data_IF_347227543574
#
_entry.id   IF_347227543574
#
_cell.length_a   1.000
_cell.length_b   1.000
_cell.length_c   1.000
_cell.angle_alpha   90.00
_cell.angle_beta   90.00
_cell.angle_gamma   90.00
#
_symmetry.space_group_name_H-M   'P 1'
#
loop_
_entity.id
_entity.type
_entity.pdbx_description
1 polymer ?
#
# COMPACT_ATOMS: atom_id res chain seq x y z
N UNK A 1 -10.05 5.87 -25.57
CA UNK A 1 -9.09 6.08 -24.73
C UNK A 1 -7.99 5.46 -24.88
N UNK A 2 -6.91 5.84 -24.59
CA UNK A 2 -5.41 5.48 -25.40
C UNK A 2 -4.88 5.25 -24.31
N UNK A 3 -4.39 4.87 -22.91
CA UNK A 3 -4.04 5.27 -22.04
C UNK A 3 -3.56 4.07 -21.37
N UNK A 4 -2.86 3.18 -22.14
CA UNK A 4 -1.43 1.85 -21.98
C UNK A 4 -0.51 2.83 -22.09
N UNK A 5 0.04 3.51 -21.47
CA UNK A 5 1.41 3.91 -21.16
C UNK A 5 2.11 3.11 -19.86
N UNK A 6 2.93 2.27 -20.36
CA UNK A 6 4.08 1.35 -19.69
C UNK A 6 4.47 2.21 -18.44
N UNK A 7 5.28 1.65 -17.63
CA UNK A 7 5.47 2.10 -16.68
C UNK A 7 6.77 2.98 -16.80
N UNK A 8 7.64 3.81 -16.50
CA UNK A 8 8.65 4.69 -16.97
C UNK A 8 9.71 4.72 -15.85
N UNK A 9 11.03 4.65 -15.73
CA UNK A 9 11.71 5.42 -14.85
C UNK A 9 12.45 6.66 -15.62
N UNK A 10 12.01 7.36 -14.91
CA UNK A 10 12.79 9.06 -14.66
C UNK A 10 12.19 9.49 -16.28
N UNK A 11 10.57 9.14 -16.95
CA UNK A 11 9.86 9.80 -17.90
C UNK A 11 10.85 8.74 -19.00
N UNK A 12 11.50 7.51 -18.78
CA UNK A 12 11.72 6.83 -20.06
C UNK A 12 11.32 5.37 -19.68
N UNK A 13 10.30 5.18 -21.01
CA UNK A 13 9.63 4.32 -21.07
C UNK A 13 10.16 2.62 -20.55
N UNK A 14 9.70 1.93 -19.57
CA UNK A 14 9.87 0.11 -19.79
C UNK A 14 9.55 -0.35 -20.62
N UNK A 15 10.32 -0.62 -22.03
CA UNK A 15 10.29 -1.10 -23.05
C UNK A 15 10.44 -2.46 -23.06
N UNK A 16 10.79 -3.59 -21.87
CA UNK A 16 10.67 -4.97 -21.55
C UNK A 16 9.46 -5.68 -21.02
N UNK A 17 8.72 -4.91 -20.95
CA UNK A 17 7.42 -5.47 -20.61
C UNK A 17 6.83 -5.61 -22.01
N UNK A 18 5.58 -7.16 -21.63
CA UNK A 18 5.39 -7.74 -22.55
C UNK A 18 3.83 -7.70 -22.15
N UNK A 19 2.70 -7.82 -22.81
CA UNK A 19 1.43 -8.41 -22.61
C UNK A 19 1.29 -9.18 -21.57
N UNK A 20 1.76 -10.15 -21.34
CA UNK A 20 2.15 -11.79 -20.82
C UNK A 20 2.77 -10.86 -19.19
N UNK A 21 3.12 -10.07 -19.18
CA UNK A 21 3.25 -9.63 -17.52
C UNK A 21 2.17 -9.09 -16.89
N UNK A 22 2.44 -10.07 -15.25
CA UNK A 22 1.10 -9.58 -14.33
C UNK A 22 1.35 -8.07 -14.05
N UNK A 23 0.94 -7.26 -13.78
CA UNK A 23 0.59 -5.85 -13.34
C UNK A 23 1.46 -5.57 -11.58
N UNK A 24 1.33 -6.51 -10.89
CA UNK A 24 1.37 -6.91 -9.98
C UNK A 24 2.43 -7.35 -9.13
N UNK A 25 2.83 -8.40 -10.02
CA UNK A 25 4.57 -8.31 -10.17
C UNK A 25 5.36 -7.63 -10.64
N UNK A 26 5.23 -6.71 -12.23
CA UNK A 26 5.53 -5.60 -12.11
C UNK A 26 6.09 -4.67 -11.59
N UNK A 27 4.88 -4.44 -10.55
CA UNK A 27 4.72 -3.35 -9.84
C UNK A 27 6.06 -3.78 -8.62
N UNK A 28 5.76 -4.88 -8.22
CA UNK A 28 6.70 -5.50 -7.17
C UNK A 28 8.30 -5.62 -7.29
N UNK A 29 8.22 -5.80 -8.70
CA UNK A 29 9.82 -6.10 -9.09
C UNK A 29 10.57 -4.74 -8.98
N UNK A 30 9.63 -3.73 -9.63
CA UNK A 30 10.22 -2.69 -9.47
C UNK A 30 10.53 -1.36 -8.15
N UNK A 31 9.41 -1.58 -7.16
CA UNK A 31 10.06 -1.51 -5.74
C UNK A 31 11.14 -2.12 -5.38
N UNK A 32 11.05 -3.84 -5.79
CA UNK A 32 12.33 -3.69 -5.88
C UNK A 32 13.81 -3.29 -5.65
N UNK A 33 13.52 -3.30 -7.13
CA UNK A 33 14.40 -2.31 -8.10
C UNK A 33 14.82 -0.84 -7.09
N UNK A 34 14.20 -0.34 -6.72
CA UNK A 34 14.16 0.98 -6.40
C UNK A 34 14.81 1.23 -4.86
N UNK A 35 14.52 -0.25 -4.27
CA UNK A 35 14.69 -0.06 -2.84
C UNK A 35 16.13 -0.61 -3.20
N UNK A 36 16.68 -1.33 -3.55
CA UNK A 36 18.01 -1.74 -3.89
C UNK A 36 18.86 -0.73 -4.52
N UNK A 37 18.65 0.10 -5.85
CA UNK A 37 19.40 1.31 -5.68
C UNK A 37 19.14 2.40 -4.59
N UNK A 38 18.17 2.59 -4.32
CA UNK A 38 18.13 3.60 -2.87
C UNK A 38 19.25 3.43 -2.08
N UNK A 39 19.55 2.48 -1.69
CA UNK A 39 20.58 1.11 -0.85
C UNK A 39 21.63 1.75 -1.48
N UNK A 40 21.77 1.86 -2.46
CA UNK A 40 23.31 2.65 -2.59
C UNK A 40 24.13 3.68 -2.16
N UNK A 41 23.10 4.23 -1.82
CA UNK A 41 23.17 5.99 -0.80
C UNK A 41 22.73 5.97 0.49
N UNK A 42 23.49 6.76 1.13
CA UNK A 42 23.39 7.05 2.67
C UNK A 42 21.69 7.89 3.05
N UNK A 43 21.48 8.72 1.70
CA UNK A 43 19.90 9.41 1.53
C UNK A 43 19.21 8.34 1.89
N UNK A 44 18.01 8.88 2.92
CA UNK A 44 16.33 8.16 2.98
C UNK A 44 15.49 8.13 1.65
N UNK A 45 14.80 7.23 1.61
CA UNK A 45 13.95 7.13 0.21
C UNK A 45 12.59 7.42 0.99
N UNK A 46 11.79 7.73 -0.38
CA UNK A 46 10.39 7.44 0.04
C UNK A 46 9.96 6.77 -1.16
N UNK A 47 9.07 5.96 -1.24
CA UNK A 47 8.62 4.63 -2.01
C UNK A 47 7.25 4.96 -1.72
N UNK A 48 5.91 5.18 -2.82
CA UNK A 48 4.78 5.31 -2.88
C UNK A 48 4.63 4.01 -3.65
N UNK A 49 4.39 2.94 -3.72
CA UNK A 49 3.30 1.89 -3.96
C UNK A 49 1.91 1.84 -4.46
N UNK A 50 1.52 2.09 -5.28
CA UNK A 50 0.27 1.99 -5.92
C UNK A 50 -0.09 0.31 -6.99
N UNK A 51 -0.29 -0.27 -6.22
CA UNK A 51 -1.22 -1.42 -6.91
C UNK A 51 -2.03 -1.09 -7.55
N UNK A 52 -2.60 -1.35 -8.86
CA UNK A 52 -3.97 -1.34 -8.95
C UNK A 52 -4.85 -2.76 -8.42
N UNK A 53 -4.47 -3.59 -7.90
CA UNK A 53 -4.96 -4.57 -7.64
C UNK A 53 -5.44 -4.45 -6.00
N UNK A 54 -6.86 -4.96 -6.17
CA UNK A 54 -7.54 -5.94 -6.91
C UNK A 54 -8.70 -5.46 -7.23
N UNK A 55 -8.20 -4.22 -7.70
CA UNK A 55 -9.45 -2.84 -8.81
C UNK A 55 -9.86 -4.13 -10.05
N UNK A 56 -10.55 -3.57 -10.85
CA UNK A 56 -11.43 -4.43 -12.24
C UNK A 56 -10.21 -3.85 -13.25
N UNK A 57 -9.97 -4.94 -14.27
CA UNK A 57 -10.87 -5.83 -14.93
C UNK A 57 -9.87 -6.78 -14.09
N UNK A 58 -11.30 -8.03 -13.33
CA UNK A 58 -10.66 -9.00 -12.15
C UNK A 58 -9.72 -10.03 -13.16
N UNK A 59 -8.52 -10.20 -13.15
CA UNK A 59 -7.50 -11.27 -13.53
C UNK A 59 -6.62 -11.23 -12.90
N UNK A 60 -6.01 -12.87 -12.53
CA UNK A 60 -5.47 -13.36 -12.07
C UNK A 60 -4.10 -14.55 -12.55
N UNK A 61 -3.45 -14.70 -12.29
CA UNK A 61 -2.83 -16.14 -12.58
C UNK A 61 -2.97 -17.23 -12.19
N UNK A 62 -2.89 -18.03 -13.69
CA UNK A 62 -3.02 -19.85 -13.06
C UNK A 62 -2.74 -19.70 -11.82
N UNK A 63 -1.31 -19.91 -11.24
CA UNK A 63 -0.91 -20.10 -10.35
C UNK A 63 -1.07 -19.50 -9.36
N UNK A 64 -1.68 -18.16 -9.09
CA UNK A 64 -2.18 -17.96 -7.62
C UNK A 64 -3.70 -18.30 -7.81
N UNK A 65 -4.57 -18.43 -8.86
CA UNK A 65 -5.87 -18.98 -8.56
C UNK A 65 -5.76 -19.87 -7.67
N UNK A 66 -4.67 -21.10 -8.24
CA UNK A 66 -4.90 -22.81 -8.04
C UNK A 66 -4.56 -22.70 -6.00
N UNK A 67 -4.05 -21.48 -5.11
CA UNK A 67 -4.19 -21.64 -4.22
C UNK A 67 -5.66 -21.17 -4.12
N UNK A 68 -6.35 -20.99 -4.54
CA UNK A 68 -7.82 -21.04 -3.73
C UNK A 68 -9.08 -21.81 -4.10
N UNK A 69 -8.89 -23.10 -4.24
CA UNK A 69 -9.96 -24.46 -4.87
C UNK A 69 -10.87 -24.38 -4.15
N UNK A 70 -11.58 -23.49 -3.17
CA UNK A 70 -12.52 -23.64 -2.15
C UNK A 70 -13.48 -22.58 -2.60
N UNK A 71 -12.67 -21.74 -3.25
CA UNK A 71 -13.41 -20.21 -3.84
C UNK A 71 -14.03 -20.78 -5.47
N UNK A 72 -15.05 -19.56 -5.46
CA UNK A 72 -15.28 -19.67 -7.42
C UNK A 72 -16.06 -18.68 -7.59
N UNK A 73 -15.71 -18.58 -8.77
CA UNK A 73 -16.12 -16.66 -10.20
C UNK A 73 -15.15 -15.75 -9.48
N UNK A 74 -15.77 -14.55 -9.18
CA UNK A 74 -15.25 -13.12 -9.18
C UNK A 74 -14.56 -13.58 -7.58
N UNK A 75 -14.97 -14.00 -6.76
CA UNK A 75 -14.24 -14.18 -5.21
C UNK A 75 -13.04 -14.42 -5.41
N UNK A 76 -12.74 -16.16 -6.15
CA UNK A 76 -11.98 -16.49 -6.40
C UNK A 76 -10.49 -15.84 -6.73
N UNK A 77 -11.23 -15.28 -8.05
CA UNK A 77 -10.50 -14.26 -8.81
C UNK A 77 -9.56 -13.15 -7.91
N UNK A 78 -10.58 -12.84 -6.93
CA UNK A 78 -10.49 -11.15 -5.98
C UNK A 78 -9.11 -12.16 -5.35
N UNK A 79 -9.23 -13.10 -4.28
CA UNK A 79 -8.58 -13.32 -3.20
C UNK A 79 -6.92 -14.27 -4.00
N UNK A 80 -6.89 -14.35 -5.44
CA UNK A 80 -5.92 -14.76 -6.02
C UNK A 80 -5.09 -13.14 -6.44
N UNK A 81 -5.79 -11.95 -7.02
CA UNK A 81 -4.97 -10.77 -6.66
C UNK A 81 -4.79 -10.36 -5.04
N UNK A 82 -5.08 -10.15 -4.51
CA UNK A 82 -4.67 -9.79 -3.12
C UNK A 82 -3.66 -10.75 -2.80
N UNK A 83 -3.94 -12.12 -3.15
CA UNK A 83 -2.10 -13.00 -2.72
C UNK A 83 -0.68 -12.52 -3.61
N UNK A 84 -1.11 -12.44 -4.67
CA UNK A 84 -0.43 -11.64 -5.69
C UNK A 84 0.64 -10.95 -5.33
N UNK A 85 -0.55 -9.73 -4.89
CA UNK A 85 0.04 -8.63 -4.10
C UNK A 85 0.64 -8.94 -2.15
N UNK A 86 0.26 -10.02 -1.76
CA UNK A 86 0.81 -9.97 -0.59
C UNK A 86 2.35 -10.85 -0.64
N UNK A 87 2.26 -11.65 -2.09
CA UNK A 87 3.68 -12.27 -2.70
C UNK A 87 4.90 -10.94 -3.20
N UNK A 88 4.10 -9.64 -3.78
CA UNK A 88 4.49 -8.41 -3.56
C UNK A 88 5.35 -7.67 -2.52
N UNK A 89 4.32 -7.89 -1.39
CA UNK A 89 4.98 -7.05 -0.26
C UNK A 89 6.10 -7.85 0.16
N UNK A 90 6.01 -9.02 0.34
CA UNK A 90 6.86 -10.03 0.66
C UNK A 90 8.16 -9.86 -0.05
N UNK A 91 8.12 -9.85 -1.31
CA UNK A 91 9.58 -9.50 -1.92
C UNK A 91 10.33 -7.95 -1.58
N UNK A 92 9.14 -6.66 -1.32
CA UNK A 92 9.79 -5.71 -0.87
C UNK A 92 10.36 -6.51 0.68
N UNK A 93 9.68 -6.11 1.30
CA UNK A 93 10.32 -6.95 2.67
C UNK A 93 11.79 -7.25 2.93
N UNK A 94 11.83 -8.52 1.66
CA UNK A 94 13.42 -9.52 2.05
C UNK A 94 14.02 -8.33 1.38
N UNK A 95 14.10 -7.67 0.12
CA UNK A 95 14.69 -6.35 -0.33
C UNK A 95 15.04 -5.69 0.81
N UNK A 96 13.90 -5.17 1.69
CA UNK A 96 14.16 -4.05 2.46
C UNK A 96 15.74 -4.78 3.99
N UNK A 97 15.11 -6.20 3.65
CA UNK A 97 16.17 -6.87 4.63
C UNK A 97 17.67 -7.26 4.24
N UNK A 98 17.52 -7.77 3.13
CA UNK A 98 19.24 -7.64 2.28
C UNK A 98 19.57 -6.38 2.12
N UNK A 99 19.35 -5.67 1.96
CA UNK A 99 19.78 -3.92 2.19
C UNK A 99 20.07 -3.61 3.46
N UNK A 100 19.67 -3.75 4.59
CA UNK A 100 19.50 -3.63 6.02
C UNK A 100 19.24 -2.60 5.94
N UNK A 101 18.15 -1.86 5.42
CA UNK A 101 16.88 -0.81 5.65
C UNK A 101 15.35 -1.26 6.21
N UNK A 102 15.73 -2.00 6.20
CA UNK A 102 13.88 -2.95 7.00
C UNK A 102 14.19 -2.19 8.51
N UNK A 103 14.85 -2.10 9.50
CA UNK A 103 14.77 -2.16 10.61
C UNK A 103 14.61 -0.09 10.86
N UNK A 104 15.13 0.71 9.73
CA UNK A 104 14.96 2.13 9.93
C UNK A 104 13.82 2.69 8.78
N UNK A 105 12.59 1.44 8.25
CA UNK A 105 12.22 1.87 7.19
C UNK A 105 10.25 2.28 7.83
N UNK A 106 9.57 3.42 7.72
CA UNK A 106 8.10 3.21 8.15
C UNK A 106 7.50 2.70 6.95
N UNK A 107 6.85 1.34 7.09
CA UNK A 107 5.74 0.70 5.81
C UNK A 107 4.58 1.15 6.46
N UNK A 108 3.73 1.86 5.60
CA UNK A 108 2.07 1.83 5.87
C UNK A 108 1.67 1.49 4.73
N UNK A 109 0.87 0.19 5.09
CA UNK A 109 0.04 -0.44 4.07
C UNK A 109 -1.26 0.31 4.21
N UNK A 110 -2.00 0.49 3.52
CA UNK A 110 -3.72 0.76 3.16
C UNK A 110 -4.63 0.41 2.22
N UNK A 111 -5.71 0.63 2.34
CA UNK A 111 -6.30 0.67 1.22
C UNK A 111 -6.95 1.71 0.67
N UNK A 112 -7.08 2.20 -0.77
CA UNK A 112 -7.55 3.87 -1.04
C UNK A 112 -8.95 3.95 -0.96
N UNK A 113 -9.60 3.17 -0.78
CA UNK A 113 -11.21 3.07 -0.48
C UNK A 113 -11.76 1.54 0.12
N UNK A 114 -12.85 2.06 0.27
CA UNK A 114 -13.66 0.40 0.90
C UNK A 114 -13.80 -0.37 -0.40
N UNK A 115 -14.15 -1.83 0.05
CA UNK A 115 -14.00 -2.97 -1.47
C UNK A 115 -15.61 -2.83 -1.96
N UNK A 116 -15.30 -3.17 -3.03
CA UNK A 116 -16.33 -3.58 -4.43
C UNK A 116 -16.85 -4.77 -4.16
N UNK A 117 -17.82 -5.02 -3.29
CA UNK A 117 -18.83 -6.19 -3.61
C UNK A 117 -19.38 -7.00 -3.94
N UNK A 118 -19.50 -5.96 -5.48
CA UNK A 118 -20.19 -7.14 -6.56
C UNK A 118 -18.91 -7.53 -7.41
N UNK A 119 -17.79 -7.02 -7.16
CA UNK A 119 -16.70 -7.02 -7.64
C UNK A 119 -15.75 -8.18 -7.06
N UNK A 120 -16.20 -9.34 -6.24
CA UNK A 120 -15.43 -10.40 -4.92
C UNK A 120 -14.92 -9.70 -3.30
N UNK A 121 -14.98 -8.37 -3.57
CA UNK A 121 -14.30 -8.00 -2.14
C UNK A 121 -15.44 -8.31 -0.81
N UNK A 122 -14.89 -7.79 0.07
CA UNK A 122 -15.94 -7.97 1.29
C UNK A 122 -15.60 -7.05 2.03
N UNK A 123 -16.57 -6.67 2.89
CA UNK A 123 -16.37 -5.55 3.80
C UNK A 123 -17.18 -5.97 4.79
N UNK A 124 -17.00 -7.05 5.19
CA UNK A 124 -17.41 -7.39 6.55
C UNK A 124 -16.73 -6.99 7.64
N UNK A 125 -17.36 -6.19 8.76
CA UNK A 125 -18.89 -6.22 9.14
C UNK A 125 -19.66 -5.17 9.13
N UNK A 126 -18.77 -3.80 8.01
CA UNK A 126 -18.89 -2.81 7.85
C UNK A 126 -19.92 -2.67 6.68
N UNK A 127 -21.32 -1.74 6.89
CA UNK A 127 -22.09 -1.63 5.78
C UNK A 127 -21.66 -0.50 5.09
N UNK A 128 -22.04 -1.33 3.34
CA UNK A 128 -21.80 -0.04 2.84
C UNK A 128 -20.21 -0.45 1.45
N UNK A 129 -19.96 -0.40 0.59
CA UNK A 129 -18.59 -0.14 -0.29
C UNK A 129 -18.26 1.08 -1.34
N UNK A 130 -17.17 0.49 -2.29
CA UNK A 130 -16.37 1.86 -3.05
C UNK A 130 -17.41 2.69 -3.24
N UNK A 131 -17.51 3.72 -2.77
CA UNK A 131 -18.01 5.27 -3.32
C UNK A 131 -19.15 5.68 -2.31
N UNK A 132 -19.57 4.84 -1.08
CA UNK A 132 -20.56 5.02 -0.37
C UNK A 132 -20.12 5.83 0.67
N UNK A 133 -21.21 6.68 1.65
CA UNK A 133 -20.63 7.68 2.78
C UNK A 133 -20.78 6.69 4.00
N UNK A 134 -21.26 5.44 3.95
CA UNK A 134 -20.88 4.47 5.30
C UNK A 134 -19.56 4.25 5.61
N UNK A 135 -19.59 3.36 6.62
CA UNK A 135 -18.02 3.05 7.15
C UNK A 135 -17.33 1.94 6.16
N UNK A 136 -18.07 1.42 5.40
CA UNK A 136 -17.76 0.48 4.06
C UNK A 136 -17.34 0.87 2.90
N UNK A 137 -17.48 2.30 3.24
CA UNK A 137 -16.86 2.66 1.72
C UNK A 137 -15.74 4.00 1.91
N UNK A 138 -15.16 4.53 2.72
CA UNK A 138 -14.23 5.02 3.03
C UNK A 138 -13.54 4.70 4.39
N UNK A 139 -13.55 3.63 5.55
CA UNK A 139 -12.94 2.83 6.59
C UNK A 139 -12.02 1.69 6.37
N UNK A 140 -10.82 2.16 5.72
CA UNK A 140 -9.81 0.59 5.08
C UNK A 140 -9.36 0.26 6.03
N UNK A 141 -8.43 -1.24 5.69
CA UNK A 141 -7.49 -1.87 6.50
C UNK A 141 -6.29 -0.88 6.16
N UNK A 142 -5.37 -0.78 7.69
CA UNK A 142 -4.36 0.12 7.82
C UNK A 142 -3.40 -0.66 8.82
N UNK A 143 -2.02 -0.45 8.44
CA UNK A 143 -1.27 -0.75 9.64
C UNK A 143 0.30 0.06 9.23
N UNK A 144 0.70 0.63 10.14
CA UNK A 144 1.71 1.05 10.36
C UNK A 144 3.09 0.01 10.60
N UNK A 145 4.32 -0.32 10.32
CA UNK A 145 5.29 -1.23 10.66
C UNK A 145 6.47 -0.08 10.30
N UNK A 146 7.58 -0.45 11.78
CA UNK A 146 9.00 -0.05 11.73
C UNK A 146 9.54 -0.31 13.02
N UNK A 147 10.37 -1.48 12.67
CA UNK A 147 10.88 -2.47 13.66
C UNK A 147 11.62 -1.47 14.84
N UNK A 148 11.86 -1.78 15.99
CA UNK A 148 12.03 -1.04 17.15
C UNK A 148 11.59 0.55 17.43
N UNK A 149 11.40 0.88 16.74
CA UNK A 149 10.30 2.28 16.98
C UNK A 149 8.64 2.14 17.22
N UNK A 150 8.37 1.11 16.47
CA UNK A 150 6.37 0.64 16.78
C UNK A 150 6.68 -0.63 17.96
N UNK A 151 6.10 -0.45 18.83
CA UNK A 151 5.47 -1.82 19.93
C UNK A 151 5.06 -3.00 18.75
N UNK A 152 5.30 -4.33 18.58
CA UNK A 152 4.56 -4.71 18.02
C UNK A 152 3.11 -5.60 18.49
N UNK A 153 2.68 -5.98 17.47
CA UNK A 153 1.22 -6.44 18.16
C UNK A 153 0.32 -5.42 18.85
N UNK A 154 0.25 -4.41 18.36
CA UNK A 154 -0.99 -3.29 18.55
C UNK A 154 -1.70 -3.02 18.28
N UNK A 155 -3.42 -2.73 18.34
CA UNK A 155 -4.42 -2.22 17.88
C UNK A 155 -4.89 -1.25 18.64
N UNK A 156 -4.49 0.50 17.39
CA UNK A 156 -4.76 1.09 17.62
C UNK A 156 -6.36 1.69 17.48
N UNK A 157 -7.22 1.72 18.43
CA UNK A 157 -8.78 2.20 18.12
C UNK A 157 -9.19 3.37 18.12
N UNK A 158 -8.07 4.52 18.16
CA UNK A 158 -8.24 6.06 17.66
C UNK A 158 -8.66 6.06 16.23
N UNK A 159 -9.51 7.07 15.72
CA UNK A 159 -9.52 7.25 14.64
C UNK A 159 -7.89 8.23 13.91
N UNK A 160 -7.99 7.79 12.44
CA UNK A 160 -7.02 8.09 11.64
C UNK A 160 -7.57 8.91 9.88
N UNK A 161 -6.87 9.78 9.08
CA UNK A 161 -7.34 9.83 8.39
C UNK A 161 -6.07 9.38 7.53
N UNK A 162 -6.25 9.28 6.28
CA UNK A 162 -5.08 9.45 4.70
C UNK A 162 -4.63 11.23 5.23
N UNK A 163 -5.35 12.15 5.42
CA UNK A 163 -4.67 13.21 5.64
C UNK A 163 -3.72 14.09 6.68
N UNK A 164 -3.35 12.68 7.73
CA UNK A 164 -2.38 12.72 8.55
C UNK A 164 -1.62 12.34 8.35
N UNK A 165 -1.43 11.68 7.11
CA UNK A 165 0.67 10.71 6.29
C UNK A 165 1.17 12.47 6.13
N UNK A 166 0.40 13.39 5.76
CA UNK A 166 1.18 14.14 5.02
C UNK A 166 2.38 14.76 6.26
N UNK A 167 1.80 15.69 6.81
CA UNK A 167 2.10 16.61 8.22
C UNK A 167 3.19 15.34 9.55
N UNK A 168 2.95 13.98 8.93
CA UNK A 168 3.20 13.47 9.79
C UNK A 168 4.50 12.56 9.12
N UNK A 169 4.99 12.14 7.85
CA UNK A 169 5.64 11.93 7.40
C UNK A 169 6.61 13.14 7.09
N UNK A 170 6.11 14.94 6.76
CA UNK A 170 7.10 15.33 7.00
C UNK A 170 7.86 16.01 8.20
N UNK A 171 7.23 15.82 9.37
CA UNK A 171 7.92 15.53 10.55
C UNK A 171 9.05 14.71 11.11
N UNK A 172 8.21 13.43 10.15
CA UNK A 172 9.41 12.14 10.39
C UNK A 172 10.55 12.19 9.52
N UNK A 173 10.52 12.96 8.17
CA UNK A 173 11.71 13.47 7.36
C UNK A 173 12.42 14.48 8.18
N UNK A 174 12.25 15.28 9.02
CA UNK A 174 12.52 16.80 9.55
C UNK A 174 12.12 17.54 8.82
N UNK A 175 11.43 17.59 7.52
CA UNK A 175 10.79 18.28 6.56
C UNK A 175 9.99 20.06 6.96
N UNK A 176 10.71 20.95 6.28
CA UNK A 176 9.51 21.90 6.96
C UNK A 176 8.52 22.16 5.76
N UNK A 177 7.05 21.74 6.61
CA UNK A 177 6.00 22.11 5.89
C UNK A 177 6.11 23.76 5.36
N UNK A 178 5.53 24.43 4.61
CA UNK A 178 5.34 26.47 4.14
C UNK A 178 4.36 26.50 5.08
N UNK A 179 4.96 27.51 5.75
CA UNK A 179 3.65 28.07 6.68
C UNK A 179 2.23 28.63 6.29
N UNK A 180 2.59 28.88 4.65
CA UNK A 180 0.84 29.07 4.22
C UNK A 180 0.24 27.97 3.31
N UNK A 181 0.87 26.88 3.74
CA UNK A 181 0.00 25.70 3.52
C UNK A 181 -0.69 24.69 4.55
N UNK A 182 -2.07 25.16 4.03
CA UNK A 182 -3.61 24.83 4.88
C UNK A 182 -3.51 23.33 4.48
N UNK A 183 -3.36 22.89 6.18
CA UNK A 183 -3.09 21.00 5.88
C UNK A 183 -4.97 20.67 7.38
N UNK A 184 -5.35 19.71 6.56
CA UNK A 184 -6.65 19.21 6.68
C UNK A 184 -6.29 18.42 8.08
N UNK A 185 -4.88 17.35 8.15
CA UNK A 185 -4.87 16.55 8.40
C UNK A 185 -4.13 17.00 9.45
N UNK A 186 -3.25 16.05 10.61
CA UNK A 186 -2.68 16.61 11.69
C UNK A 186 -1.61 15.72 11.34
N UNK A 187 -0.30 15.96 12.54
CA UNK A 187 0.20 15.11 12.54
C UNK A 187 0.22 14.01 14.39
N UNK A 188 0.19 13.31 13.72
CA UNK A 188 -0.50 11.99 14.87
C UNK A 188 0.91 10.99 15.51
N UNK A 189 2.01 11.52 15.63
CA UNK A 189 3.25 10.70 16.13
C UNK A 189 3.37 10.38 17.25
N UNK A 190 3.43 11.50 18.13
CA UNK A 190 3.17 11.27 19.39
C UNK A 190 2.20 10.60 20.62
N UNK A 191 0.88 11.21 19.80
CA UNK A 191 -0.14 10.05 20.18
C UNK A 191 -0.67 9.35 19.75
N UNK A 192 -0.02 8.75 18.53
CA UNK A 192 0.14 7.40 17.80
C UNK A 192 0.87 6.05 19.25
N UNK A 193 2.13 6.42 19.45
CA UNK A 193 3.18 6.22 20.21
C UNK A 193 2.33 5.88 21.51
N UNK A 194 1.97 6.96 21.80
CA UNK A 194 1.51 7.07 23.20
C UNK A 194 0.08 5.79 23.51
N UNK A 195 -0.73 5.76 22.55
CA UNK A 195 -1.98 4.81 22.44
C UNK A 195 -3.18 6.10 22.44
N UNK A 196 -2.79 7.08 22.36
CA UNK A 196 -3.75 8.50 22.70
C UNK A 196 -4.19 9.00 21.01
N UNK A 197 -5.80 9.50 21.48
CA UNK A 197 -6.16 9.91 20.61
C UNK A 197 -5.58 11.34 19.79
N UNK A 198 -5.26 11.82 18.92
CA UNK A 198 -4.74 12.86 18.02
C UNK A 198 -5.38 13.88 17.54
N UNK A 199 -6.67 13.26 18.04
CA UNK A 199 -8.24 14.67 17.62
C UNK A 199 -8.95 14.77 19.09
#
# INVERSE_FOLDING_TARGET
WDYKRFPEHNGVDVTTLTENDYMTDVLSREGVRFIKESATTKDPFFLFMSYNAPHTVLAATEEDLAKFPNLAGKRQTYAAMVYALDRGVGELVDALKASGKYDNTLIVFLSDNGGRTDQGASNHPLQGGKGDTTEGGYRTPMFFHWPQVIKPDQRYDHPVTALDFYPTFARLAGAQVPVDKQLDGKDIWDAFLAGRSAR
#
